data_IF_121315546527
#
_entry.id   IF_121315546527
#
_cell.length_a   1.000
_cell.length_b   1.000
_cell.length_c   1.000
_cell.angle_alpha   90.00
_cell.angle_beta   90.00
_cell.angle_gamma   90.00
#
_symmetry.space_group_name_H-M   'P 1'
#
loop_
_entity.id
_entity.type
_entity.pdbx_description
1 polymer ?
#
# COMPACT_ATOMS: atom_id res chain seq x y z
N UNK A 1 -31.13 -68.79 51.49
CA UNK A 1 -30.87 -69.37 49.52
C UNK A 1 -29.90 -68.51 49.03
N UNK A 2 -28.85 -69.22 48.40
CA UNK A 2 -28.03 -68.65 47.65
C UNK A 2 -27.56 -67.35 46.90
N UNK A 3 -26.72 -66.44 46.64
CA UNK A 3 -26.00 -66.47 45.79
C UNK A 3 -24.69 -65.01 45.91
N UNK A 4 -23.78 -64.81 45.50
CA UNK A 4 -22.69 -63.93 45.71
C UNK A 4 -22.97 -62.82 44.56
N UNK A 5 -22.22 -61.41 44.83
CA UNK A 5 -21.52 -60.98 43.78
C UNK A 5 -20.45 -60.06 44.86
N UNK A 6 -19.07 -60.11 44.86
CA UNK A 6 -18.16 -59.59 43.54
C UNK A 6 -18.10 -58.23 44.02
N UNK A 7 -16.78 -57.25 44.49
CA UNK A 7 -15.50 -57.34 44.06
C UNK A 7 -14.71 -56.80 44.66
N UNK A 8 -12.88 -57.10 44.08
CA UNK A 8 -12.18 -56.82 44.72
C UNK A 8 -11.36 -55.07 44.17
N UNK A 9 -10.87 -54.79 45.19
CA UNK A 9 -9.35 -54.37 45.24
C UNK A 9 -9.17 -53.09 44.01
N UNK A 10 -8.84 -51.86 44.33
CA UNK A 10 -7.93 -50.76 44.50
C UNK A 10 -6.96 -50.44 43.05
N UNK A 11 -6.99 -49.39 43.01
CA UNK A 11 -6.21 -48.44 42.59
C UNK A 11 -6.11 -46.64 42.63
N UNK A 12 -5.76 -46.25 43.85
CA UNK A 12 -5.67 -44.66 43.36
C UNK A 12 -4.10 -44.58 42.56
N UNK A 13 -3.89 -43.71 41.51
CA UNK A 13 -3.12 -43.19 40.75
C UNK A 13 -3.04 -41.40 40.64
N UNK A 14 -2.18 -41.33 41.57
CA UNK A 14 -2.22 -39.56 41.81
C UNK A 14 -1.40 -39.25 40.15
N UNK A 15 -2.25 -37.85 39.36
CA UNK A 15 -2.13 -37.53 38.48
C UNK A 15 -1.08 -36.43 38.71
N UNK A 16 0.49 -36.06 38.39
CA UNK A 16 1.45 -34.92 38.09
C UNK A 16 1.03 -33.80 37.55
N UNK A 17 1.17 -32.83 37.65
CA UNK A 17 0.68 -31.36 37.58
C UNK A 17 1.64 -31.50 36.07
N UNK A 18 0.66 -31.36 35.01
CA UNK A 18 0.91 -31.76 33.44
C UNK A 18 1.42 -29.82 33.67
N UNK A 19 2.70 -29.64 33.41
CA UNK A 19 3.70 -28.30 32.96
C UNK A 19 2.36 -28.06 32.13
N UNK A 20 2.05 -26.86 32.42
CA UNK A 20 1.47 -25.57 31.45
C UNK A 20 2.60 -25.02 30.97
N UNK A 21 3.16 -25.29 29.71
CA UNK A 21 3.72 -24.23 28.87
C UNK A 21 3.00 -23.09 28.62
N UNK A 22 3.23 -22.27 29.21
CA UNK A 22 2.71 -20.80 28.65
C UNK A 22 3.70 -20.65 27.53
N UNK A 23 2.61 -20.83 26.36
CA UNK A 23 3.20 -20.48 25.06
C UNK A 23 2.92 -18.79 25.24
N UNK A 24 4.10 -17.99 25.25
CA UNK A 24 4.25 -16.84 25.06
C UNK A 24 3.91 -16.86 23.94
N UNK A 25 2.29 -16.12 23.62
CA UNK A 25 2.07 -15.52 22.16
C UNK A 25 2.72 -14.27 22.21
N UNK A 26 4.46 -14.47 21.78
CA UNK A 26 4.50 -13.31 21.26
C UNK A 26 3.79 -12.66 20.50
N UNK A 27 3.68 -11.54 20.98
CA UNK A 27 2.92 -10.05 20.45
C UNK A 27 3.90 -9.90 19.21
N UNK A 28 3.32 -9.99 17.40
CA UNK A 28 4.19 -9.61 16.52
C UNK A 28 4.63 -7.79 16.88
N UNK A 29 6.07 -7.79 16.84
CA UNK A 29 6.49 -6.55 17.23
C UNK A 29 6.24 -5.78 16.08
N UNK A 30 5.14 -4.31 16.29
CA UNK A 30 4.86 -3.92 15.10
C UNK A 30 5.95 -2.93 14.74
N UNK A 31 6.91 -3.79 14.01
CA UNK A 31 8.02 -2.34 13.83
C UNK A 31 7.62 -1.74 12.61
N UNK A 32 8.39 -0.25 12.79
CA UNK A 32 7.39 1.07 11.28
C UNK A 32 8.37 0.43 10.18
N UNK A 33 7.56 0.39 8.97
CA UNK A 33 8.36 0.30 7.78
C UNK A 33 9.30 1.10 7.92
N UNK A 34 10.22 1.33 6.70
CA UNK A 34 11.45 2.42 6.41
C UNK A 34 10.05 3.79 5.52
N UNK A 35 10.52 4.61 5.58
CA UNK A 35 10.00 5.61 5.03
C UNK A 35 9.92 5.56 3.39
N UNK A 36 9.15 6.06 2.34
CA UNK A 36 9.24 5.46 1.25
C UNK A 36 9.39 7.21 0.77
N UNK A 37 10.79 6.97 -0.65
CA UNK A 37 10.59 8.34 -1.39
C UNK A 37 9.41 8.79 -1.65
N UNK A 38 9.66 10.40 -1.96
CA UNK A 38 8.09 11.19 -2.84
C UNK A 38 8.67 10.78 -4.48
N UNK A 39 9.78 10.58 -4.69
CA UNK A 39 9.98 10.95 -5.82
C UNK A 39 9.24 9.90 -7.22
N UNK A 40 8.62 10.26 -7.60
CA UNK A 40 8.13 9.76 -8.63
C UNK A 40 7.75 10.31 -10.32
N UNK A 41 8.57 8.98 -10.85
CA UNK A 41 8.93 8.28 -12.43
C UNK A 41 7.59 7.79 -13.26
N UNK A 42 7.18 8.43 -14.10
CA UNK A 42 5.76 8.02 -14.78
C UNK A 42 6.43 6.49 -15.67
N UNK A 43 5.86 5.85 -15.82
CA UNK A 43 6.29 4.90 -16.24
C UNK A 43 5.63 4.80 -17.75
N UNK A 44 6.45 4.32 -18.81
CA UNK A 44 6.31 4.50 -20.43
C UNK A 44 5.24 4.45 -20.67
N UNK A 45 4.35 3.32 -20.00
CA UNK A 45 3.16 2.60 -20.61
C UNK A 45 1.90 3.56 -19.86
N UNK A 46 2.18 4.30 -19.05
CA UNK A 46 1.22 4.79 -18.43
C UNK A 46 -0.54 4.78 -18.42
N UNK A 47 -0.30 5.24 -20.18
CA UNK A 47 -1.86 5.31 -20.47
C UNK A 47 -2.57 4.34 -20.62
N UNK A 48 -1.82 3.05 -21.42
CA UNK A 48 -2.38 1.54 -21.31
C UNK A 48 -2.77 0.98 -20.08
N UNK A 49 -1.65 1.05 -18.81
CA UNK A 49 -1.92 1.16 -17.68
C UNK A 49 -3.54 1.38 -17.03
N UNK A 50 -3.43 2.74 -17.16
CA UNK A 50 -4.50 3.38 -16.57
C UNK A 50 -6.27 3.11 -17.40
N UNK A 51 -5.49 2.84 -18.64
CA UNK A 51 -6.66 2.19 -19.39
C UNK A 51 -7.52 0.76 -19.29
N UNK A 52 -6.43 0.39 -18.75
CA UNK A 52 -7.08 -1.50 -17.95
C UNK A 52 -7.61 -1.28 -16.99
N UNK A 53 -7.37 -0.56 -15.83
CA UNK A 53 -7.99 -0.15 -14.70
C UNK A 53 -8.94 0.44 -15.04
N UNK A 54 -9.51 1.46 -15.70
CA UNK A 54 -10.54 2.14 -15.73
C UNK A 54 -11.61 1.10 -16.48
N UNK A 55 -11.24 0.23 -17.23
CA UNK A 55 -12.11 -0.55 -18.16
C UNK A 55 -12.84 -1.89 -16.79
N UNK A 56 -11.96 -2.13 -16.03
CA UNK A 56 -11.91 -3.25 -14.82
C UNK A 56 -12.82 -2.79 -13.93
N UNK A 57 -12.51 -1.02 -13.99
CA UNK A 57 -13.37 -0.89 -12.33
C UNK A 57 -14.59 0.28 -12.67
N UNK A 58 -14.88 0.47 -14.12
CA UNK A 58 -16.21 1.55 -14.81
C UNK A 58 -16.94 0.31 -15.82
N UNK A 59 -16.29 -0.66 -15.88
CA UNK A 59 -16.77 -2.06 -17.03
C UNK A 59 -17.76 -1.41 -18.42
N UNK A 60 -18.82 -2.00 -18.53
CA UNK A 60 -19.40 -1.74 -20.18
C UNK A 60 -20.10 -0.12 -20.16
N UNK A 61 -20.00 0.81 -18.96
CA UNK A 61 -20.81 1.60 -18.96
C UNK A 61 -19.75 2.96 -19.10
N UNK A 62 -18.56 2.89 -19.63
CA UNK A 62 -17.22 3.43 -20.46
C UNK A 62 -18.07 3.78 -21.60
N UNK A 63 -17.43 5.34 -21.69
CA UNK A 63 -17.86 5.76 -23.30
C UNK A 63 -16.85 5.69 -24.19
N UNK A 64 -16.69 5.66 -25.77
CA UNK A 64 -15.87 5.05 -26.67
C UNK A 64 -14.40 5.94 -26.73
N UNK A 65 -14.57 7.05 -25.93
CA UNK A 65 -12.80 7.78 -25.16
C UNK A 65 -12.96 7.68 -23.86
N UNK A 66 -12.42 6.63 -23.33
CA UNK A 66 -12.29 6.31 -22.24
C UNK A 66 -11.79 7.29 -21.24
N UNK A 67 -10.77 8.18 -21.73
CA UNK A 67 -10.14 9.80 -21.04
C UNK A 67 -11.40 10.75 -20.80
N UNK A 68 -12.13 10.69 -21.08
CA UNK A 68 -13.63 10.88 -20.82
C UNK A 68 -14.46 10.69 -19.78
N UNK A 69 -14.15 9.55 -18.78
CA UNK A 69 -14.90 8.93 -17.76
C UNK A 69 -14.30 9.67 -16.75
N UNK A 70 -16.30 10.04 -16.44
CA UNK A 70 -16.58 11.32 -15.54
C UNK A 70 -16.37 10.53 -13.66
N UNK A 71 -15.50 11.13 -13.04
CA UNK A 71 -14.99 10.12 -11.88
C UNK A 71 -16.54 11.21 -10.36
N UNK A 72 -17.18 11.34 -10.94
CA UNK A 72 -18.73 11.24 -10.32
C UNK A 72 -18.76 10.63 -9.33
N UNK A 73 -18.55 9.53 -9.32
CA UNK A 73 -18.57 8.20 -8.43
C UNK A 73 -17.71 7.95 -7.19
N UNK A 74 -18.30 8.45 -6.13
CA UNK A 74 -17.38 8.84 -5.20
C UNK A 74 -16.91 7.32 -4.98
N UNK A 75 -17.30 6.07 -4.91
CA UNK A 75 -16.65 4.72 -4.79
C UNK A 75 -16.14 4.58 -5.67
N UNK A 76 -16.27 4.62 -6.90
CA UNK A 76 -15.39 4.08 -8.14
C UNK A 76 -13.97 4.91 -8.66
N UNK A 77 -14.07 6.44 -7.68
CA UNK A 77 -13.00 7.33 -7.82
C UNK A 77 -12.19 6.82 -6.64
N UNK A 78 -12.63 6.45 -5.46
CA UNK A 78 -12.06 5.70 -4.27
C UNK A 78 -11.25 4.51 -4.80
N UNK A 79 -11.83 3.65 -5.22
CA UNK A 79 -11.15 2.40 -6.19
C UNK A 79 -9.89 2.74 -7.28
N UNK A 80 -10.33 2.92 -7.95
CA UNK A 80 -9.51 3.66 -9.39
C UNK A 80 -8.27 4.22 -8.23
N UNK A 81 -8.24 5.32 -7.51
CA UNK A 81 -7.08 6.12 -7.39
C UNK A 81 -6.15 5.27 -6.10
N UNK A 82 -6.87 4.54 -5.56
CA UNK A 82 -6.59 3.65 -4.28
C UNK A 82 -5.53 2.51 -5.23
N UNK A 83 -6.36 1.79 -5.52
CA UNK A 83 -5.46 0.65 -6.95
C UNK A 83 -4.30 1.98 -7.65
N UNK A 84 -4.11 2.83 -8.16
CA UNK A 84 -3.27 3.14 -8.89
C UNK A 84 -2.15 3.65 -7.77
N UNK A 85 -2.81 4.29 -6.82
CA UNK A 85 -1.60 4.77 -5.72
C UNK A 85 -1.02 3.29 -4.81
N UNK A 86 -1.71 2.21 -4.52
CA UNK A 86 -0.67 0.95 -4.57
C UNK A 86 0.21 0.47 -5.44
N UNK A 87 -0.43 0.91 -6.39
CA UNK A 87 0.80 -0.02 -7.72
C UNK A 87 1.66 0.88 -8.19
N UNK A 88 1.38 2.61 -8.23
CA UNK A 88 2.26 3.19 -8.71
C UNK A 88 3.52 3.93 -7.24
N UNK A 89 2.86 3.40 -5.99
CA UNK A 89 3.44 4.42 -5.10
C UNK A 89 3.22 5.47 -4.59
N UNK A 90 2.75 6.41 -5.83
CA UNK A 90 2.33 7.83 -6.22
C UNK A 90 0.72 7.72 -5.52
N UNK A 91 0.36 8.10 -4.50
CA UNK A 91 -0.98 8.79 -4.19
C UNK A 91 -1.58 10.34 -4.09
N UNK A 92 -2.33 10.62 -4.69
CA UNK A 92 -2.74 12.12 -5.08
C UNK A 92 -3.28 12.79 -3.78
N UNK A 93 -2.48 13.52 -3.81
CA UNK A 93 -3.05 14.47 -2.61
C UNK A 93 -4.44 15.23 -2.31
N UNK A 94 -4.71 15.41 -0.91
CA UNK A 94 -6.08 15.80 -0.23
C UNK A 94 -6.47 16.89 -1.37
N UNK A 95 -5.73 18.05 -1.87
CA UNK A 95 -5.69 19.56 -2.01
C UNK A 95 -6.05 19.27 -3.79
N UNK A 96 -5.37 18.36 -4.55
CA UNK A 96 -6.29 17.86 -5.83
C UNK A 96 -6.98 16.89 -5.70
N UNK A 97 -7.46 16.34 -5.11
CA UNK A 97 -8.18 15.54 -5.10
C UNK A 97 -9.79 15.96 -5.74
N UNK A 98 -9.93 17.06 -5.83
CA UNK A 98 -11.52 17.79 -5.96
C UNK A 98 -11.04 17.94 -7.79
N UNK A 99 -9.97 18.26 -8.19
CA UNK A 99 -9.86 18.22 -9.88
C UNK A 99 -9.45 17.05 -10.66
N UNK A 100 -9.43 15.71 -9.77
CA UNK A 100 -9.68 14.65 -10.43
C UNK A 100 -11.32 14.83 -10.78
N UNK A 101 -11.61 14.68 -12.31
CA UNK A 101 -12.69 14.81 -12.39
C UNK A 101 -13.37 13.80 -13.62
N UNK A 102 -12.07 13.52 -14.21
CA UNK A 102 -12.09 12.81 -15.42
C UNK A 102 -10.82 12.04 -15.44
N UNK A 103 -11.17 11.24 -15.92
CA UNK A 103 -9.50 9.95 -16.51
C UNK A 103 -8.49 10.82 -17.06
N UNK A 104 -8.91 11.57 -17.78
CA UNK A 104 -7.62 12.39 -18.41
C UNK A 104 -7.16 13.15 -17.12
N UNK A 105 -7.77 13.82 -16.21
CA UNK A 105 -7.13 14.46 -15.16
C UNK A 105 -6.39 13.52 -14.41
N UNK A 106 -6.32 12.22 -14.02
CA UNK A 106 -5.77 11.51 -13.41
C UNK A 106 -4.46 11.04 -14.39
N UNK A 107 -4.45 10.61 -15.46
CA UNK A 107 -3.57 10.09 -16.66
C UNK A 107 -2.59 11.71 -16.50
N UNK A 108 -3.46 12.56 -16.74
CA UNK A 108 -2.24 13.99 -16.85
C UNK A 108 -1.47 14.65 -15.41
N UNK A 109 -1.92 14.02 -14.04
CA UNK A 109 -1.63 13.89 -12.65
C UNK A 109 -0.41 13.15 -12.94
N UNK A 110 -0.53 11.52 -13.33
CA UNK A 110 0.30 10.74 -13.08
C UNK A 110 1.82 10.59 -14.32
N UNK A 111 1.57 11.34 -15.26
CA UNK A 111 2.13 12.00 -16.38
C UNK A 111 3.40 12.82 -16.25
N UNK A 112 2.63 13.32 -14.82
CA UNK A 112 4.17 14.20 -14.46
C UNK A 112 5.33 13.95 -13.47
N UNK A 113 6.28 14.23 -13.69
CA UNK A 113 7.25 13.61 -12.93
C UNK A 113 7.80 14.46 -11.23
N UNK A 114 7.66 13.62 -10.23
CA UNK A 114 8.15 14.29 -8.99
C UNK A 114 9.12 14.25 -8.96
N UNK A 115 10.52 14.76 -8.50
CA UNK A 115 11.47 14.98 -7.90
C UNK A 115 11.68 14.88 -6.25
N UNK A 116 12.05 13.93 -5.76
CA UNK A 116 12.58 14.37 -4.38
C UNK A 116 13.28 14.33 -4.06
N UNK A 117 14.35 15.32 -4.48
CA UNK A 117 16.08 15.40 -4.39
C UNK A 117 15.70 16.90 -3.61
N UNK A 118 16.73 17.54 -2.66
CA UNK A 118 16.75 18.55 -2.21
C UNK A 118 17.20 19.53 -3.32
N UNK A 119 17.43 21.19 -3.00
CA UNK A 119 17.66 22.08 -4.04
C UNK A 119 19.45 22.02 -4.16
N UNK A 120 19.91 21.81 -2.87
CA UNK A 120 21.19 21.78 -2.84
C UNK A 120 21.31 20.26 -3.57
N UNK A 121 21.35 19.14 -3.48
CA UNK A 121 21.03 17.76 -4.45
C UNK A 121 21.08 17.72 -5.86
N UNK A 122 19.98 18.57 -5.93
CA UNK A 122 19.80 19.25 -7.89
C UNK A 122 21.29 20.08 -8.35
N UNK A 123 21.62 21.22 -7.20
CA UNK A 123 22.63 21.57 -7.82
C UNK A 123 24.06 20.96 -7.88
N UNK A 124 24.38 20.08 -6.96
CA UNK A 124 25.20 19.51 -6.87
C UNK A 124 25.40 18.40 -7.76
N UNK A 125 24.46 17.88 -8.56
CA UNK A 125 24.09 16.95 -9.88
C UNK A 125 24.37 17.65 -11.03
N UNK A 126 24.01 18.95 -10.98
CA UNK A 126 24.22 19.85 -12.08
C UNK A 126 25.79 20.21 -12.38
N UNK A 127 26.30 20.16 -13.83
CA UNK A 127 27.31 20.53 -14.24
C UNK A 127 28.17 21.75 -13.87
N UNK A 128 28.32 22.10 -12.58
CA UNK A 128 28.83 23.14 -12.15
C UNK A 128 30.11 23.73 -12.94
N UNK A 129 30.15 25.09 -12.89
CA UNK A 129 31.30 25.52 -13.16
C UNK A 129 33.23 24.96 -12.33
N UNK A 130 33.96 25.28 -13.30
CA UNK A 130 35.29 24.57 -11.81
C UNK A 130 35.42 25.78 -11.24
N UNK A 131 35.84 27.09 -11.03
CA UNK A 131 35.14 27.96 -10.26
C UNK A 131 34.37 28.19 -9.18
N UNK A 132 33.58 27.13 -9.25
CA UNK A 132 32.25 27.15 -7.75
C UNK A 132 32.09 25.89 -7.25
N UNK A 133 32.52 26.12 -6.10
CA UNK A 133 32.69 25.47 -4.81
C UNK A 133 31.25 25.66 -3.79
N UNK A 134 30.34 24.29 -3.74
CA UNK A 134 29.29 25.19 -2.76
C UNK A 134 29.60 23.93 -1.26
N UNK A 135 29.93 24.21 -0.47
CA UNK A 135 29.94 23.06 0.17
C UNK A 135 28.32 23.32 1.42
N UNK A 136 27.71 22.73 2.31
CA UNK A 136 26.43 22.09 2.62
C UNK A 136 27.31 22.56 4.37
N UNK A 137 26.45 23.37 5.19
CA UNK A 137 26.88 23.87 6.43
C UNK A 137 25.12 23.74 7.23
N UNK A 138 25.29 22.56 8.16
CA UNK A 138 23.90 22.08 8.39
C UNK A 138 23.62 22.61 10.65
#
# INVERSE_FOLDING_TARGET
KIFLSGVNRKKEKEVEPEKIIEQEKSEPTLICPPPRSRSYVPPEDIQSYLESRVKEIFGPSLPDNWLQTSLKEKRLKFLLLAQLAAELGHAVPNSQLHLMRSAEDVLKFYSTPVKGMSKFDELCAAKLPPNLKIVWEQ
#
